data_IF_892767751190
#
_entry.id   IF_892767751190
#
_cell.length_a   1.000
_cell.length_b   1.000
_cell.length_c   1.000
_cell.angle_alpha   90.00
_cell.angle_beta   90.00
_cell.angle_gamma   90.00
#
_symmetry.space_group_name_H-M   'P 1'
#
loop_
_entity.id
_entity.type
_entity.pdbx_description
1 polymer ?
#
# COMPACT_ATOMS: atom_id res chain seq x y z
N UNK A 1 24.76 26.47 -25.10
CA UNK A 1 23.17 25.58 -25.01
C UNK A 1 23.69 24.53 -23.95
N UNK A 2 24.82 24.13 -23.55
CA UNK A 2 24.83 23.69 -22.16
C UNK A 2 24.72 24.09 -20.74
N UNK A 3 24.65 25.61 -20.59
CA UNK A 3 23.98 26.04 -19.27
C UNK A 3 22.79 25.94 -19.63
N UNK A 4 21.70 26.48 -20.75
CA UNK A 4 20.37 26.36 -20.52
C UNK A 4 19.88 25.02 -19.80
N UNK A 5 20.40 23.97 -20.55
CA UNK A 5 20.01 22.55 -20.21
C UNK A 5 19.94 21.82 -19.03
N UNK A 6 21.44 21.87 -17.90
CA UNK A 6 21.57 22.05 -16.83
C UNK A 6 21.09 22.84 -15.74
N UNK A 7 20.29 23.98 -16.10
CA UNK A 7 19.83 25.22 -15.38
C UNK A 7 18.37 24.42 -15.31
N UNK A 8 18.02 23.38 -16.41
CA UNK A 8 16.27 23.51 -16.66
C UNK A 8 16.40 21.80 -15.87
N UNK A 9 17.32 21.51 -16.34
CA UNK A 9 17.26 19.58 -15.02
C UNK A 9 17.49 19.98 -14.13
N UNK A 10 17.78 20.99 -13.34
CA UNK A 10 18.46 21.10 -11.72
C UNK A 10 16.89 21.89 -11.21
N UNK A 11 15.92 22.65 -12.07
CA UNK A 11 15.00 23.25 -12.01
C UNK A 11 13.68 21.63 -11.78
N UNK A 12 14.01 21.27 -12.82
CA UNK A 12 13.01 20.13 -12.78
C UNK A 12 12.98 19.08 -11.31
N UNK A 13 14.38 18.58 -11.29
CA UNK A 13 14.87 17.81 -9.98
C UNK A 13 14.51 18.65 -8.79
N UNK A 14 14.24 19.76 -8.69
CA UNK A 14 14.09 20.67 -7.47
C UNK A 14 12.28 20.76 -7.25
N UNK A 15 11.67 20.94 -8.33
CA UNK A 15 10.20 21.06 -8.54
C UNK A 15 10.02 19.63 -7.94
N UNK A 16 10.95 18.11 -8.59
CA UNK A 16 10.27 16.99 -7.68
C UNK A 16 10.55 16.64 -6.37
N UNK A 17 11.45 17.00 -5.94
CA UNK A 17 11.77 16.80 -4.56
C UNK A 17 10.66 18.09 -3.62
N UNK A 18 10.20 18.98 -4.71
CA UNK A 18 9.18 19.55 -3.42
C UNK A 18 7.93 19.06 -3.48
N UNK A 19 7.72 18.70 -4.43
CA UNK A 19 6.31 17.65 -4.94
C UNK A 19 6.30 16.33 -3.82
N UNK A 20 7.48 15.57 -3.62
CA UNK A 20 7.71 14.50 -3.10
C UNK A 20 7.65 15.06 -0.71
N UNK A 21 8.24 16.07 -0.91
CA UNK A 21 8.26 16.45 0.48
C UNK A 21 7.03 16.74 0.96
N UNK A 22 5.98 17.50 -0.16
CA UNK A 22 4.84 18.05 0.14
C UNK A 22 4.15 16.75 0.26
N UNK A 23 3.84 15.85 -0.27
CA UNK A 23 3.07 14.74 -0.59
C UNK A 23 3.64 13.90 0.79
N UNK A 24 4.45 13.57 1.54
CA UNK A 24 4.98 13.01 2.66
C UNK A 24 4.80 14.06 3.60
N UNK A 25 4.88 15.17 3.96
CA UNK A 25 4.33 15.71 5.30
C UNK A 25 2.55 15.54 5.30
N UNK A 26 1.78 16.14 4.15
CA UNK A 26 0.56 15.71 4.28
C UNK A 26 0.19 14.37 4.87
N UNK A 27 0.72 13.45 4.19
CA UNK A 27 0.56 11.49 4.28
C UNK A 27 0.73 11.72 5.61
N UNK A 28 2.37 12.14 6.26
CA UNK A 28 2.46 11.73 8.02
C UNK A 28 1.97 12.34 8.58
N UNK A 29 1.19 13.34 8.21
CA UNK A 29 0.61 14.24 8.96
C UNK A 29 -1.19 13.46 8.96
N UNK A 30 -2.03 12.94 7.88
CA UNK A 30 -2.89 12.19 7.93
C UNK A 30 -2.79 11.33 8.51
N UNK A 31 -1.58 10.08 8.64
CA UNK A 31 -2.04 8.91 9.41
C UNK A 31 -1.71 9.27 11.15
N UNK A 32 -1.05 10.51 11.45
CA UNK A 32 -0.93 11.10 13.34
C UNK A 32 -2.88 11.11 13.32
N UNK A 33 -3.01 12.28 12.21
CA UNK A 33 -4.52 12.73 12.90
C UNK A 33 -5.36 11.53 12.67
N UNK A 34 -5.56 10.62 12.02
CA UNK A 34 -6.08 9.34 11.56
C UNK A 34 -5.64 8.50 13.08
N UNK A 35 -4.74 8.43 13.74
CA UNK A 35 -4.78 7.89 15.21
C UNK A 35 -5.15 8.45 16.15
N UNK A 36 -5.50 9.66 16.31
CA UNK A 36 -6.15 10.57 17.16
C UNK A 36 -7.55 10.64 17.05
N UNK A 37 -8.53 10.62 15.88
CA UNK A 37 -9.56 11.63 15.39
C UNK A 37 -10.23 10.78 14.21
N UNK A 38 -11.70 10.81 14.39
CA UNK A 38 -12.40 10.04 13.08
C UNK A 38 -11.86 10.74 11.80
N UNK A 39 -12.16 9.68 10.59
CA UNK A 39 -11.77 10.29 9.19
C UNK A 39 -12.74 11.25 8.96
N UNK A 40 -13.70 11.28 8.98
CA UNK A 40 -14.87 12.33 9.25
C UNK A 40 -14.36 13.89 9.20
N UNK A 41 -13.25 13.62 10.66
CA UNK A 41 -13.44 15.19 11.09
C UNK A 41 -11.74 15.49 10.49
N UNK A 42 -10.96 14.61 9.79
CA UNK A 42 -10.13 15.48 9.15
C UNK A 42 -10.95 16.09 8.07
N UNK A 43 -10.25 17.60 7.95
CA UNK A 43 -10.82 18.19 6.82
C UNK A 43 -9.81 18.64 6.04
N UNK A 44 -9.52 19.13 5.03
CA UNK A 44 -8.52 19.37 4.28
C UNK A 44 -7.62 20.70 4.86
N UNK A 45 -8.40 21.40 4.87
CA UNK A 45 -8.11 23.17 6.18
C UNK A 45 -7.16 22.28 7.57
N UNK A 46 -8.02 21.07 8.15
CA UNK A 46 -6.80 21.02 9.52
C UNK A 46 -5.11 20.05 8.44
N UNK A 47 -5.52 19.52 7.53
CA UNK A 47 -4.84 18.77 7.37
C UNK A 47 -3.39 19.49 6.79
N UNK A 48 -4.31 20.58 6.03
CA UNK A 48 -3.10 21.52 5.77
C UNK A 48 -2.02 22.38 6.95
N UNK A 49 -3.33 22.97 7.84
CA UNK A 49 -2.42 23.52 9.02
C UNK A 49 -1.70 22.64 9.86
N UNK A 50 -1.68 21.33 10.21
CA UNK A 50 -1.01 20.39 11.01
C UNK A 50 0.46 20.32 10.01
N UNK A 51 -0.03 19.88 9.04
CA UNK A 51 1.28 19.31 7.86
C UNK A 51 1.93 20.67 8.04
N UNK A 52 2.00 21.98 7.63
CA UNK A 52 2.50 23.31 7.38
C UNK A 52 2.41 23.26 5.71
N UNK A 53 1.26 23.18 5.53
CA UNK A 53 1.40 22.75 3.65
C UNK A 53 -0.07 23.73 3.28
N UNK A 54 0.69 24.62 2.43
CA UNK A 54 -0.70 25.75 2.21
C UNK A 54 -1.83 24.95 0.96
N UNK A 55 -3.18 25.63 1.78
CA UNK A 55 -4.48 24.82 0.89
C UNK A 55 -4.14 24.57 -1.04
N UNK A 56 -3.29 26.47 -1.50
CA UNK A 56 -3.42 26.39 -2.54
C UNK A 56 -2.32 25.30 -2.93
N UNK A 57 -1.62 24.39 -2.37
CA UNK A 57 -0.11 23.27 -2.69
C UNK A 57 -0.87 22.53 -2.67
N UNK A 58 -1.86 22.31 -1.56
CA UNK A 58 -2.80 20.66 -1.85
C UNK A 58 -3.68 20.78 -2.60
N UNK A 59 -4.66 21.65 -3.57
CA UNK A 59 -5.09 21.71 -4.57
C UNK A 59 -4.71 21.77 -5.96
N UNK A 60 -2.99 22.07 -5.95
CA UNK A 60 -2.62 21.76 -7.01
C UNK A 60 -2.07 19.97 -7.13
N UNK A 61 -2.66 19.43 -5.81
CA UNK A 61 -1.91 17.91 -6.14
C UNK A 61 -3.39 17.08 -6.10
N UNK A 62 -4.42 17.82 -5.50
CA UNK A 62 -5.74 16.69 -5.11
C UNK A 62 -6.61 17.54 -5.20
N UNK A 63 -7.92 17.19 -5.91
CA UNK A 63 -8.91 17.80 -6.06
C UNK A 63 -9.46 18.09 -4.86
N UNK A 64 -9.77 17.06 -4.09
CA UNK A 64 -10.26 16.93 -2.97
C UNK A 64 -10.06 15.97 -2.01
N UNK A 65 -10.25 15.59 -0.56
CA UNK A 65 -10.21 14.84 0.17
C UNK A 65 -10.05 13.20 -0.06
N UNK A 66 -10.82 12.95 -0.71
CA UNK A 66 -10.97 11.60 -1.38
C UNK A 66 -9.70 11.14 -2.67
N UNK A 67 -9.83 12.10 -3.33
CA UNK A 67 -8.34 12.45 -4.55
C UNK A 67 -7.19 12.16 -3.68
N UNK A 68 -7.17 12.72 -2.13
CA UNK A 68 -5.54 12.28 -1.59
C UNK A 68 -5.69 11.13 -0.88
N UNK A 69 -7.01 10.58 -0.68
CA UNK A 69 -6.65 9.44 0.35
C UNK A 69 -6.75 8.13 -0.84
N UNK A 70 -7.36 8.47 -2.36
CA UNK A 70 -6.75 7.28 -3.20
C UNK A 70 -5.44 7.32 -3.39
N UNK A 71 -4.47 8.66 -3.31
CA UNK A 71 -3.35 8.46 -3.34
C UNK A 71 -2.27 8.51 -2.97
N UNK A 72 -2.69 8.36 -1.43
CA UNK A 72 -2.28 7.82 -0.06
C UNK A 72 -2.56 5.84 0.21
N UNK A 73 -3.32 5.75 -0.48
CA UNK A 73 -3.31 4.05 -0.88
C UNK A 73 -2.73 3.18 -2.06
N UNK A 74 -2.90 4.42 -3.40
CA UNK A 74 -1.27 3.89 -4.33
C UNK A 74 0.08 4.17 -3.89
N UNK A 75 0.00 5.44 -2.82
CA UNK A 75 1.54 5.77 -2.84
C UNK A 75 1.93 4.35 -1.38
N UNK A 76 1.16 3.88 -0.39
CA UNK A 76 1.50 2.79 0.69
C UNK A 76 1.73 1.64 -0.66
N UNK A 77 1.19 1.50 -1.46
CA UNK A 77 1.63 0.41 -2.85
C UNK A 77 3.17 0.45 -3.21
N UNK A 78 2.92 1.84 -3.86
CA UNK A 78 4.39 2.01 -4.16
C UNK A 78 5.30 2.12 -3.68
N UNK A 79 5.04 2.21 -2.01
CA UNK A 79 6.05 2.35 -1.15
C UNK A 79 6.60 0.57 -0.75
N UNK A 80 5.56 -0.30 -1.49
CA UNK A 80 5.71 -1.69 -0.74
C UNK A 80 6.32 -2.20 -2.44
N UNK A 81 6.11 -2.16 -3.32
CA UNK A 81 6.89 -2.15 -4.62
C UNK A 81 8.20 -1.92 -4.88
N UNK A 82 8.49 -0.58 -4.30
CA UNK A 82 10.32 -0.31 -4.38
C UNK A 82 10.75 -1.00 -2.99
N UNK A 83 10.25 -0.96 -1.60
CA UNK A 83 10.94 -1.32 -0.33
C UNK A 83 11.14 -3.03 -1.10
N UNK A 84 10.19 -3.91 -1.15
CA UNK A 84 9.97 -5.32 -1.08
C UNK A 84 10.25 -5.80 -2.53
N UNK A 85 10.69 -5.48 -3.50
CA UNK A 85 10.61 -5.75 -4.81
C UNK A 85 11.52 -4.97 -5.14
N UNK A 86 12.95 -4.92 -4.88
CA UNK A 86 13.77 -4.23 -4.94
C UNK A 86 14.08 -4.03 -6.66
N UNK A 87 14.05 -3.36 -7.49
CA UNK A 87 15.31 -3.49 -8.37
C UNK A 87 14.95 -4.67 -9.17
N UNK A 88 15.33 -6.08 -9.19
CA UNK A 88 14.87 -7.29 -10.24
C UNK A 88 13.78 -7.46 -10.67
N UNK A 89 14.06 -6.91 -11.76
CA UNK A 89 12.72 -6.88 -12.83
C UNK A 89 11.75 -8.24 -12.88
N UNK A 90 11.49 -8.68 -11.46
CA UNK A 90 10.80 -10.10 -11.63
C UNK A 90 9.06 -9.88 -11.78
N UNK A 91 8.88 -9.66 -13.12
CA UNK A 91 7.62 -10.06 -13.70
C UNK A 91 6.73 -11.39 -13.30
N UNK A 92 7.48 -12.20 -12.30
CA UNK A 92 7.04 -13.67 -12.29
C UNK A 92 6.60 -14.18 -10.98
N UNK A 93 5.51 -14.29 -10.93
CA UNK A 93 5.56 -14.79 -8.96
C UNK A 93 6.62 -15.51 -8.38
N UNK A 94 6.27 -15.44 -7.43
CA UNK A 94 7.58 -16.58 -6.71
C UNK A 94 7.43 -16.63 -4.86
N UNK A 95 7.18 -17.42 -4.45
CA UNK A 95 7.04 -17.58 -3.05
C UNK A 95 7.85 -16.74 -2.56
N UNK A 96 8.82 -16.32 -2.58
CA UNK A 96 9.81 -15.03 -2.21
C UNK A 96 8.73 -13.85 -1.92
N UNK A 97 8.20 -13.77 -3.44
CA UNK A 97 8.04 -12.28 -3.47
C UNK A 97 6.97 -12.02 -2.34
N UNK A 98 5.61 -13.32 -2.65
CA UNK A 98 4.39 -13.15 -1.72
C UNK A 98 4.77 -13.38 -0.48
N UNK A 99 5.81 -13.69 0.13
CA UNK A 99 6.71 -14.28 1.74
C UNK A 99 6.72 -12.61 2.08
N UNK A 100 7.74 -11.58 1.19
CA UNK A 100 8.08 -10.95 1.56
C UNK A 100 6.70 -9.55 1.64
N UNK A 101 5.71 -9.36 0.26
CA UNK A 101 4.91 -8.80 0.45
C UNK A 101 3.77 -8.72 1.92
N UNK A 102 3.69 -10.25 2.41
CA UNK A 102 2.87 -10.28 3.39
C UNK A 102 3.65 -9.85 4.52
N UNK A 103 5.19 -9.76 4.87
CA UNK A 103 5.97 -9.51 5.72
C UNK A 103 5.94 -8.17 5.70
N UNK A 104 5.60 -7.52 4.79
CA UNK A 104 5.88 -5.63 4.95
C UNK A 104 4.19 -5.11 4.84
N UNK A 105 3.08 -5.88 4.65
CA UNK A 105 2.37 -5.69 4.58
C UNK A 105 1.85 -5.54 6.21
N UNK A 106 1.56 -6.46 6.64
CA UNK A 106 2.03 -6.74 8.50
C UNK A 106 3.02 -5.91 8.91
N UNK A 107 4.42 -5.35 8.65
CA UNK A 107 4.86 -4.61 9.43
C UNK A 107 4.20 -3.26 9.11
N UNK A 108 3.40 -2.88 7.88
CA UNK A 108 3.20 -1.35 7.80
C UNK A 108 1.79 -1.27 8.55
N UNK A 109 0.72 -2.27 8.20
CA UNK A 109 -0.23 -1.99 9.74
C UNK A 109 0.09 -2.23 11.29
N UNK A 110 1.27 -2.62 11.49
CA UNK A 110 1.64 -2.81 13.25
C UNK A 110 1.73 -1.39 13.24
N UNK A 111 2.89 -0.35 12.37
CA UNK A 111 3.48 0.20 12.61
C UNK A 111 2.60 1.33 12.86
N UNK A 112 1.23 1.41 12.07
CA UNK A 112 0.33 2.31 11.85
C UNK A 112 -1.16 1.83 12.95
N UNK A 113 -0.87 1.17 13.38
CA UNK A 113 -1.66 0.09 14.32
C UNK A 113 -2.63 1.23 14.54
N UNK A 114 -2.86 2.27 15.39
CA UNK A 114 -3.97 3.46 16.23
C UNK A 114 -5.06 3.67 14.69
N UNK A 115 -4.42 4.14 13.72
CA UNK A 115 -5.13 4.44 12.58
C UNK A 115 -5.47 3.66 11.61
N UNK A 116 -5.17 2.23 11.46
CA UNK A 116 -5.56 1.48 10.96
C UNK A 116 -6.77 0.57 12.27
N UNK A 117 -6.76 0.82 13.14
CA UNK A 117 -8.00 0.45 14.09
C UNK A 117 -9.23 1.17 13.77
N UNK A 118 -8.62 3.11 13.24
CA UNK A 118 -10.22 3.70 13.45
C UNK A 118 -10.35 3.23 11.76
N UNK A 119 -9.77 3.00 10.84
CA UNK A 119 -10.14 2.98 9.80
C UNK A 119 -10.88 1.52 9.15
N UNK A 120 -10.20 0.59 10.33
CA UNK A 120 -10.81 -0.73 10.49
C UNK A 120 -12.85 -0.47 10.80
N UNK A 121 -13.63 0.54 11.68
CA UNK A 121 -14.21 0.56 12.17
C UNK A 121 -15.22 1.92 11.20
N UNK A 122 -14.16 2.59 10.27
CA UNK A 122 -15.14 3.81 9.70
C UNK A 122 -16.07 3.36 8.58
N UNK A 123 -16.83 3.74 7.96
CA UNK A 123 -17.47 4.31 6.85
C UNK A 123 -16.61 4.03 5.40
N UNK A 124 -14.70 4.34 5.52
CA UNK A 124 -14.07 4.32 4.25
C UNK A 124 -13.93 3.03 4.40
N UNK A 125 -14.13 2.56 5.26
CA UNK A 125 -13.29 0.68 5.24
C UNK A 125 -13.58 -0.16 4.30
N UNK A 126 -14.77 -0.13 3.40
CA UNK A 126 -15.26 -0.83 2.00
C UNK A 126 -14.15 -0.47 0.78
N UNK A 127 -14.18 1.37 1.08
CA UNK A 127 -13.53 1.71 -0.27
C UNK A 127 -11.93 1.36 -0.04
N UNK A 128 -11.49 1.98 1.14
CA UNK A 128 -9.94 1.67 1.35
C UNK A 128 -9.64 -0.33 1.02
N UNK A 129 -10.36 -0.97 1.81
CA UNK A 129 -10.03 -2.34 1.36
C UNK A 129 -10.29 -3.01 -0.38
N UNK A 130 -11.07 -2.17 -0.51
CA UNK A 130 -11.81 -2.67 -2.16
C UNK A 130 -10.43 -2.20 -3.24
N UNK A 131 -10.32 -0.86 -2.87
CA UNK A 131 -8.70 0.09 -3.92
C UNK A 131 -7.85 -1.01 -3.61
N UNK A 132 -7.47 -1.01 -2.29
CA UNK A 132 -6.31 -1.99 -2.04
C UNK A 132 -6.31 -3.31 -2.78
N UNK A 133 -7.17 -4.36 -2.12
CA UNK A 133 -7.15 -5.34 -2.74
C UNK A 133 -7.63 -5.62 -4.16
N UNK A 134 -7.78 -4.83 -4.98
CA UNK A 134 -8.18 -5.23 -5.87
C UNK A 134 -6.69 -4.51 -7.45
N UNK A 135 -5.84 -3.54 -6.47
CA UNK A 135 -4.58 -2.93 -7.30
C UNK A 135 -3.97 -4.30 -6.66
N UNK A 136 -3.82 -4.75 -6.21
CA UNK A 136 -3.08 -6.61 -5.53
C UNK A 136 -3.21 -7.53 -6.04
N UNK A 137 -4.65 -7.78 -6.51
CA UNK A 137 -5.48 -8.64 -7.20
C UNK A 137 -4.82 -8.96 -8.67
N UNK A 138 -4.69 -7.30 -9.08
CA UNK A 138 -4.36 -7.52 -10.85
C UNK A 138 -2.67 -7.46 -10.92
N UNK A 139 -2.09 -7.22 -9.81
CA UNK A 139 -0.47 -7.56 -9.46
C UNK A 139 -0.33 -8.70 -9.67
N UNK A 140 -1.17 -9.38 -9.05
CA UNK A 140 -0.75 -10.59 -8.43
C UNK A 140 -1.16 -11.89 -9.60
N UNK A 141 -2.56 -11.63 -10.33
CA UNK A 141 -3.01 -12.11 -11.12
C UNK A 141 -1.57 -12.10 -12.52
N UNK A 142 -1.30 -11.12 -12.83
CA UNK A 142 -0.24 -10.84 -13.97
C UNK A 142 0.93 -11.51 -13.38
N UNK A 143 1.12 -11.64 -12.42
CA UNK A 143 2.67 -12.34 -12.01
C UNK A 143 2.54 -13.85 -12.01
N UNK A 144 1.40 -14.15 -11.52
CA UNK A 144 0.88 -15.64 -12.03
C UNK A 144 1.04 -16.33 -13.13
N UNK A 145 -0.24 -15.07 -14.16
CA UNK A 145 0.07 -15.69 -15.77
C UNK A 145 1.36 -15.50 -16.52
N UNK A 146 2.47 -14.57 -16.30
CA UNK A 146 3.64 -14.58 -16.66
C UNK A 146 4.75 -15.83 -15.78
N UNK A 147 4.26 -16.32 -14.91
CA UNK A 147 4.98 -17.76 -14.42
C UNK A 147 4.08 -18.74 -15.31
N UNK A 148 3.10 -18.63 -15.49
CA UNK A 148 2.18 -19.83 -15.89
C UNK A 148 2.92 -19.69 -17.45
N UNK A 149 2.92 -18.81 -18.05
CA UNK A 149 3.48 -18.67 -19.47
C UNK A 149 4.90 -18.88 -19.74
N UNK A 150 5.57 -18.92 -18.08
CA UNK A 150 7.15 -19.72 -18.05
C UNK A 150 7.42 -21.30 -17.69
N UNK A 151 6.45 -21.68 -17.87
CA UNK A 151 6.49 -23.25 -17.08
C UNK A 151 5.83 -23.64 -15.81
N UNK A 152 5.16 -22.95 -15.10
CA UNK A 152 5.01 -23.01 -13.34
C UNK A 152 3.62 -23.55 -13.98
N UNK A 153 3.26 -24.84 -13.34
CA UNK A 153 2.24 -25.24 -12.99
C UNK A 153 1.28 -24.36 -11.58
N UNK A 154 0.51 -23.89 -12.65
CA UNK A 154 -0.59 -23.49 -11.62
C UNK A 154 -1.96 -24.56 -11.33
N UNK A 155 -2.46 -24.92 -9.93
CA UNK A 155 -3.56 -25.53 -9.62
C UNK A 155 -5.00 -25.13 -10.35
N UNK A 156 -4.75 -24.28 -10.21
CA UNK A 156 -6.26 -23.46 -11.20
C UNK A 156 -5.75 -22.10 -11.66
N UNK A 157 -6.84 -21.57 -12.61
CA UNK A 157 -6.75 -20.26 -13.43
C UNK A 157 -6.05 -19.14 -12.12
N UNK A 158 -5.23 -18.66 -13.46
CA UNK A 158 -4.16 -17.60 -12.02
C UNK A 158 -5.67 -16.40 -11.51
N UNK A 159 -7.03 -16.22 -12.12
CA UNK A 159 -7.56 -15.31 -11.72
C UNK A 159 -8.07 -16.31 -10.12
N UNK A 160 -8.25 -17.42 -10.11
CA UNK A 160 -8.63 -17.75 -8.72
C UNK A 160 -7.73 -18.22 -8.18
N UNK A 161 -6.48 -18.35 -8.66
CA UNK A 161 -5.57 -18.68 -7.52
C UNK A 161 -5.01 -17.01 -7.00
N UNK A 162 -4.92 -15.87 -7.46
CA UNK A 162 -4.81 -14.54 -7.15
C UNK A 162 -5.95 -14.29 -6.14
N UNK A 163 -7.15 -14.46 -6.31
CA UNK A 163 -8.86 -14.28 -5.48
C UNK A 163 -7.87 -15.11 -4.33
N UNK A 164 -8.07 -15.94 -4.32
CA UNK A 164 -7.56 -16.83 -2.88
C UNK A 164 -6.39 -16.20 -2.25
N UNK A 165 -5.43 -16.05 -2.79
CA UNK A 165 -4.11 -15.67 -1.89
C UNK A 165 -4.27 -14.18 -1.52
N UNK A 166 -4.94 -13.15 -2.61
CA UNK A 166 -4.95 -11.83 -1.83
C UNK A 166 -6.68 -11.54 -0.94
N UNK A 167 -7.00 -12.18 -1.46
CA UNK A 167 -8.52 -12.48 -0.39
C UNK A 167 -8.87 -13.26 1.18
N UNK A 168 -8.10 -14.42 1.06
CA UNK A 168 -7.43 -14.95 2.52
C UNK A 168 -6.63 -14.30 3.19
N UNK A 169 -5.76 -14.31 2.02
CA UNK A 169 -4.56 -13.52 3.11
C UNK A 169 -4.85 -12.37 3.66
N UNK A 170 -5.49 -11.27 2.82
CA UNK A 170 -6.07 -10.12 3.41
C UNK A 170 -7.29 -10.10 4.75
N UNK A 171 -8.52 -11.45 4.76
CA UNK A 171 -8.85 -11.69 5.67
C UNK A 171 -8.23 -12.33 6.61
N UNK A 172 -7.36 -12.86 6.90
CA UNK A 172 -6.50 -13.59 7.63
C UNK A 172 -5.67 -12.49 8.51
N UNK A 173 -4.91 -11.56 7.82
CA UNK A 173 -4.67 -10.33 8.35
C UNK A 173 -5.63 -9.41 9.12
N UNK A 174 -7.09 -8.85 8.13
CA UNK A 174 -7.99 -8.54 9.19
C UNK A 174 -8.50 -9.06 10.66
N UNK A 175 -8.61 -10.16 10.22
CA UNK A 175 -9.28 -11.33 11.42
C UNK A 175 -8.08 -10.79 12.70
N UNK A 176 -6.85 -11.31 12.12
CA UNK A 176 -5.70 -11.02 13.34
C UNK A 176 -5.67 -10.05 14.39
N UNK A 177 -5.95 -9.01 13.07
CA UNK A 177 -5.49 -7.50 13.56
C UNK A 177 -6.68 -6.91 14.49
N UNK A 178 -8.35 -6.97 13.80
CA UNK A 178 -9.26 -6.91 14.99
C UNK A 178 -9.52 -7.94 16.32
N UNK A 179 -8.48 -8.91 16.64
CA UNK A 179 -8.88 -9.90 17.40
C UNK A 179 -8.36 -9.67 18.50
N UNK A 180 -8.48 -9.40 19.97
CA UNK A 180 -8.21 -8.75 21.51
C UNK A 180 -6.92 -10.15 21.72
N UNK A 181 -7.10 -11.36 21.21
CA UNK A 181 -6.16 -12.12 21.80
C UNK A 181 -5.96 -12.58 20.85
N UNK A 182 -4.91 -11.58 20.06
CA UNK A 182 -4.32 -12.31 18.75
C UNK A 182 -2.73 -12.81 18.98
N UNK A 183 -2.34 -13.84 18.67
CA UNK A 183 -1.18 -14.84 18.40
C UNK A 183 0.17 -13.68 18.01
N UNK A 184 1.56 -14.12 17.97
CA UNK A 184 2.11 -13.17 18.02
C UNK A 184 2.35 -13.02 16.25
N UNK A 185 2.71 -11.63 15.86
CA UNK A 185 2.81 -11.70 13.98
C UNK A 185 3.80 -12.31 13.26
N UNK A 186 4.94 -13.35 14.08
CA UNK A 186 5.62 -13.91 13.44
C UNK A 186 4.72 -15.45 12.97
N UNK A 187 3.89 -15.64 14.80
CA UNK A 187 3.06 -16.88 14.34
C UNK A 187 2.21 -16.76 13.30
N UNK A 188 1.42 -15.56 12.77
CA UNK A 188 0.79 -15.75 11.83
C UNK A 188 1.69 -15.74 10.42
N UNK A 189 2.35 -14.57 10.30
CA UNK A 189 3.29 -14.82 8.76
C UNK A 189 3.73 -16.20 8.44
N UNK A 190 4.16 -17.15 9.61
CA UNK A 190 4.62 -18.16 9.33
C UNK A 190 3.53 -19.08 8.80
N UNK A 191 2.42 -19.58 9.32
CA UNK A 191 1.35 -20.26 9.02
C UNK A 191 0.96 -19.29 7.85
N UNK A 192 0.71 -18.29 7.60
CA UNK A 192 0.48 -17.96 6.04
C UNK A 192 1.60 -18.28 4.99
N UNK A 193 2.79 -18.08 5.41
CA UNK A 193 3.74 -18.75 4.63
C UNK A 193 3.42 -19.94 4.24
N UNK A 194 2.82 -20.86 5.81
CA UNK A 194 3.39 -22.39 5.56
C UNK A 194 1.86 -22.57 4.58
N UNK A 195 0.77 -22.29 4.60
CA UNK A 195 -0.31 -22.11 3.66
C UNK A 195 -0.16 -22.53 2.12
N UNK A 196 0.85 -20.59 1.71
CA UNK A 196 1.65 -20.30 0.55
C UNK A 196 2.16 -21.49 -0.07
N UNK A 197 3.04 -21.99 0.69
CA UNK A 197 4.33 -22.89 0.61
C UNK A 197 3.54 -24.39 0.06
N UNK A 198 2.61 -24.67 0.51
CA UNK A 198 1.95 -26.33 0.21
C UNK A 198 0.83 -25.92 -0.79
N UNK A 199 0.51 -25.28 -1.22
CA UNK A 199 -0.76 -24.48 -2.51
C UNK A 199 0.23 -24.54 -3.71
N UNK A 200 0.57 -23.57 -3.42
CA UNK A 200 2.02 -23.42 -4.74
C UNK A 200 3.11 -24.50 -4.65
N UNK A 201 3.16 -25.69 -4.23
CA UNK A 201 3.86 -27.15 -4.83
C UNK A 201 5.63 -26.58 -4.34
#
# INVERSE_FOLDING_TARGET
>A
MQKSEVKTKMASHKEDLRIIKTRAALSSTFFKMLADMELSEITVNRLCEESGVRRATFYKHFRDKDDFIIYIIKDIRAYFDTNVWNKDNHTTFTKEYYHKYAEALLAFLLRHEAAMKRVATAQIRSTFIDVFLQQNFEDTKRRLEASAKSGMPLIASADVVASMLIGGTSYCIIRWFESEDRCPPETLLKDITNYINRILG
#
